data_IF_860452720635
#
_entry.id   IF_860452720635
#
_cell.length_a   1.000
_cell.length_b   1.000
_cell.length_c   1.000
_cell.angle_alpha   90.00
_cell.angle_beta   90.00
_cell.angle_gamma   90.00
#
_symmetry.space_group_name_H-M   'P 1'
#
loop_
_entity.id
_entity.type
_entity.pdbx_description
1 polymer ?
#
# COMPACT_ATOMS: atom_id res chain seq x y z
N UNK A 1 12.81 -2.77 3.67
CA UNK A 1 12.98 -1.29 4.60
C UNK A 1 12.27 -0.70 3.27
N UNK A 2 11.91 0.08 3.48
CA UNK A 2 10.73 1.22 2.32
C UNK A 2 11.84 2.09 2.62
N UNK A 3 12.43 3.09 1.79
CA UNK A 3 12.88 4.39 1.48
C UNK A 3 11.76 5.03 1.77
N UNK A 4 11.35 6.55 2.88
CA UNK A 4 10.60 7.17 2.44
C UNK A 4 10.39 8.42 1.66
N UNK A 5 11.13 8.75 1.31
CA UNK A 5 12.08 9.68 0.84
C UNK A 5 12.08 9.81 -1.09
N UNK A 6 11.97 8.43 -1.26
CA UNK A 6 11.80 7.91 -2.59
C UNK A 6 10.68 8.34 -3.24
N UNK A 7 10.82 9.43 -4.64
CA UNK A 7 10.26 9.45 -5.68
C UNK A 7 9.26 7.91 -6.06
N UNK A 8 8.31 8.37 -5.91
CA UNK A 8 6.59 7.28 -6.40
C UNK A 8 5.76 7.80 -7.70
N UNK A 9 5.31 7.33 -8.20
CA UNK A 9 4.41 7.76 -9.13
C UNK A 9 2.82 7.17 -9.06
N UNK A 10 2.22 8.42 -8.79
CA UNK A 10 0.71 7.85 -9.13
C UNK A 10 0.06 7.01 -10.30
N UNK A 11 -0.85 6.50 -10.28
CA UNK A 11 -1.33 6.23 -12.06
C UNK A 11 -1.46 7.27 -12.68
N UNK A 12 -1.80 8.50 -12.67
CA UNK A 12 -1.91 9.90 -13.41
C UNK A 12 -0.20 10.47 -13.84
N UNK A 13 0.60 9.78 -13.54
CA UNK A 13 2.06 9.81 -13.67
C UNK A 13 2.56 11.22 -12.93
N UNK A 14 1.86 11.48 -11.75
CA UNK A 14 2.10 12.50 -10.13
C UNK A 14 2.99 11.91 -9.86
N UNK A 15 4.42 12.67 -9.46
CA UNK A 15 5.26 12.13 -8.47
C UNK A 15 4.86 12.50 -6.83
N UNK A 16 4.97 11.72 -6.37
CA UNK A 16 4.93 11.85 -4.81
C UNK A 16 5.85 11.24 -3.67
N UNK A 17 5.85 11.24 -2.50
CA UNK A 17 6.75 10.44 -1.61
C UNK A 17 5.76 9.77 -0.92
N UNK A 18 6.56 9.09 -0.42
CA UNK A 18 5.27 7.88 0.62
C UNK A 18 4.87 8.89 1.90
N UNK A 19 5.93 9.64 2.09
CA UNK A 19 5.16 11.36 3.23
C UNK A 19 4.07 11.94 2.76
N UNK A 20 4.17 12.21 1.41
CA UNK A 20 3.30 12.94 1.02
C UNK A 20 1.98 12.42 0.93
N UNK A 21 1.81 10.57 0.68
CA UNK A 21 0.59 9.75 0.44
C UNK A 21 0.54 9.88 2.26
N UNK A 22 1.36 9.63 3.16
CA UNK A 22 0.42 9.47 4.57
C UNK A 22 -0.79 10.31 5.23
N UNK A 23 -1.61 9.67 5.82
CA UNK A 23 -2.42 10.01 6.37
C UNK A 23 -2.12 10.85 7.85
N UNK A 24 -3.29 11.61 8.38
CA UNK A 24 -2.72 12.03 9.55
C UNK A 24 -2.20 11.55 10.82
N UNK A 25 -2.67 10.36 10.85
CA UNK A 25 -1.86 9.18 11.81
C UNK A 25 -1.01 8.04 11.21
N UNK A 26 -1.08 7.99 10.02
CA UNK A 26 -0.15 7.39 9.88
C UNK A 26 -0.10 6.86 8.06
N UNK A 27 0.85 5.39 8.02
CA UNK A 27 0.02 4.44 6.61
C UNK A 27 0.49 3.85 6.58
N UNK A 28 0.04 2.76 6.20
CA UNK A 28 0.01 1.33 5.75
C UNK A 28 0.59 1.34 4.38
N UNK A 29 1.69 0.83 4.05
CA UNK A 29 2.64 1.07 2.56
C UNK A 29 2.67 -0.85 2.40
N UNK A 30 2.19 -1.30 1.17
CA UNK A 30 1.98 -2.56 0.85
C UNK A 30 3.03 -2.63 -0.59
N UNK A 31 4.07 -2.87 -0.33
CA UNK A 31 5.00 -3.66 -1.53
C UNK A 31 4.19 -4.83 -1.85
N UNK A 32 4.22 -4.61 -3.66
CA UNK A 32 3.67 -5.76 -4.26
C UNK A 32 4.57 -6.29 -5.34
N UNK A 33 5.16 -7.73 -4.91
CA UNK A 33 6.05 -8.84 -5.76
C UNK A 33 5.60 -9.30 -7.06
N UNK A 34 6.58 -9.43 -7.92
CA UNK A 34 6.14 -9.35 -9.10
C UNK A 34 5.47 -10.83 -9.01
N UNK A 35 4.18 -10.53 -10.73
CA UNK A 35 3.10 -11.37 -10.98
C UNK A 35 2.43 -11.92 -9.49
N UNK A 36 2.11 -10.53 -8.66
CA UNK A 36 1.11 -10.42 -7.71
C UNK A 36 -0.27 -9.77 -8.36
N UNK A 37 -1.47 -9.38 -7.90
CA UNK A 37 -2.47 -8.82 -8.44
C UNK A 37 -2.25 -7.71 -8.66
N UNK A 38 -3.49 -7.27 -10.09
CA UNK A 38 -2.82 -5.90 -10.80
C UNK A 38 -3.64 -4.75 -9.74
N UNK A 39 -3.34 -3.82 -10.01
CA UNK A 39 -4.01 -2.48 -9.19
C UNK A 39 -5.12 -2.41 -8.88
N UNK A 40 -6.41 -2.51 -9.94
CA UNK A 40 -7.12 -2.44 -9.88
C UNK A 40 -7.82 -3.34 -8.77
N UNK A 41 -7.58 -4.63 -8.83
CA UNK A 41 -7.73 -5.99 -8.46
C UNK A 41 -7.48 -5.85 -6.80
N UNK A 42 -6.77 -5.12 -6.56
CA UNK A 42 -6.24 -4.76 -4.52
C UNK A 42 -7.06 -3.50 -4.23
N UNK A 43 -7.12 -2.50 -5.44
CA UNK A 43 -7.60 -1.17 -5.34
C UNK A 43 -9.19 -2.00 -5.20
N UNK A 44 -9.97 -2.08 -6.01
CA UNK A 44 -11.69 -3.29 -5.63
C UNK A 44 -11.51 -3.89 -4.64
N UNK A 45 -10.80 -5.06 -4.15
CA UNK A 45 -10.51 -5.49 -3.28
C UNK A 45 -10.48 -5.23 -1.70
N UNK A 46 -10.01 -4.23 -1.62
CA UNK A 46 -9.26 -3.55 -0.20
C UNK A 46 -9.88 -2.25 -0.29
N UNK A 47 -10.83 -2.12 -1.05
CA UNK A 47 -11.87 -0.37 -1.00
C UNK A 47 -11.79 -0.11 0.93
N UNK A 48 -13.07 -1.19 0.91
CA UNK A 48 -13.64 -0.83 2.14
C UNK A 48 -12.80 -0.69 3.43
N UNK A 49 -11.72 -1.65 3.44
CA UNK A 49 -10.70 -1.85 4.57
C UNK A 49 -9.93 -0.16 4.56
N UNK A 50 -9.62 0.23 3.15
CA UNK A 50 -8.49 1.67 2.94
C UNK A 50 -9.96 2.63 3.20
N UNK A 51 -10.51 2.69 2.99
CA UNK A 51 -12.17 3.48 3.28
C UNK A 51 -12.03 3.94 5.14
N UNK A 52 -11.83 2.74 5.50
CA UNK A 52 -11.73 2.67 7.12
C UNK A 52 -10.70 2.78 7.98
N UNK A 53 -9.48 2.55 7.21
CA UNK A 53 -8.30 3.15 7.41
C UNK A 53 -8.23 5.14 7.64
N UNK A 54 -8.46 5.14 6.35
CA UNK A 54 -8.71 6.28 5.95
C UNK A 54 -9.31 7.30 6.73
N UNK A 55 -10.84 6.85 7.26
CA UNK A 55 -11.66 7.45 8.28
C UNK A 55 -10.84 7.29 9.88
N UNK A 56 -10.15 6.44 10.22
CA UNK A 56 -8.95 6.65 11.32
C UNK A 56 -8.06 7.52 10.93
N UNK A 57 -7.78 8.20 9.80
CA UNK A 57 -6.25 8.81 9.55
C UNK A 57 -5.45 8.05 8.93
N UNK A 58 -5.53 6.50 8.63
CA UNK A 58 -4.18 5.87 8.62
C UNK A 58 -4.29 5.43 6.77
N UNK A 59 -3.60 6.45 5.69
CA UNK A 59 -4.17 5.78 4.61
C UNK A 59 -3.04 4.34 4.10
N UNK A 60 -3.64 3.60 2.96
CA UNK A 60 -3.59 2.87 3.01
C UNK A 60 -2.95 3.11 0.92
N UNK A 61 -1.76 2.38 0.60
CA UNK A 61 -0.78 2.90 -0.01
C UNK A 61 -0.58 0.93 -0.99
N UNK A 62 -0.46 1.08 -2.19
CA UNK A 62 -0.06 -0.31 -2.58
C UNK A 62 1.50 0.29 -3.54
N UNK A 63 2.53 -0.22 -3.53
CA UNK A 63 3.34 0.31 -4.19
C UNK A 63 4.08 -1.19 -4.88
N UNK A 64 3.87 -0.95 -6.27
CA UNK A 64 4.31 -1.53 -7.11
C UNK A 64 5.84 -1.38 -7.70
N UNK A 65 6.64 -2.63 -7.97
CA UNK A 65 7.65 -2.10 -8.95
C UNK A 65 7.90 -1.56 -10.49
N UNK A 66 9.18 -1.41 -11.26
CA UNK A 66 8.99 -0.68 -11.99
C UNK A 66 8.40 -2.06 -13.09
N UNK A 67 8.78 -2.93 -13.02
CA UNK A 67 8.37 -4.33 -13.97
C UNK A 67 6.67 -4.25 -13.81
N UNK A 68 6.01 -3.69 -12.90
CA UNK A 68 4.70 -3.96 -12.67
C UNK A 68 4.12 -2.30 -13.45
N UNK A 69 4.43 -1.73 -13.85
CA UNK A 69 3.78 -0.54 -14.12
C UNK A 69 2.82 -0.67 -14.90
N UNK A 70 2.49 -1.99 -15.84
CA UNK A 70 1.50 -2.20 -16.40
C UNK A 70 0.31 -2.41 -15.30
N UNK A 71 0.45 -2.57 -14.41
CA UNK A 71 -1.22 -3.21 -13.62
C UNK A 71 -1.43 -1.82 -12.75
N UNK A 72 -0.45 -1.02 -12.66
CA UNK A 72 -0.70 0.49 -12.02
C UNK A 72 -1.68 1.63 -13.32
N UNK A 73 -0.31 1.52 -14.24
CA UNK A 73 -1.08 2.63 -15.38
C UNK A 73 -2.02 1.71 -16.01
N UNK A 74 -2.47 0.86 -16.34
CA UNK A 74 -3.34 0.42 -17.02
C UNK A 74 -4.86 1.15 -16.59
N UNK A 75 -5.39 1.72 -17.77
CA UNK A 75 -6.88 2.38 -17.70
C UNK A 75 -7.63 2.43 -16.62
N UNK A 76 -7.73 0.88 -16.33
CA UNK A 76 -9.04 0.47 -15.24
C UNK A 76 -8.71 1.03 -14.02
N UNK A 77 -7.03 0.78 -13.78
CA UNK A 77 -6.24 0.87 -12.02
C UNK A 77 -6.23 2.70 -12.53
N UNK A 78 -5.97 3.31 -13.47
CA UNK A 78 -5.75 4.63 -13.30
C UNK A 78 -7.29 5.30 -13.00
N UNK A 79 -8.30 4.89 -13.49
CA UNK A 79 -9.51 4.98 -13.25
C UNK A 79 -10.09 4.93 -11.91
N UNK A 80 -9.81 3.72 -11.50
CA UNK A 80 -9.90 3.10 -10.08
C UNK A 80 -9.47 4.00 -9.15
N UNK A 81 -8.32 3.97 -9.28
CA UNK A 81 -7.82 5.26 -7.94
C UNK A 81 -7.93 6.66 -8.16
N UNK A 82 -8.41 7.54 -9.17
CA UNK A 82 -9.35 8.55 -9.30
C UNK A 82 -10.73 8.51 -8.87
N UNK A 83 -11.16 7.33 -8.80
CA UNK A 83 -12.44 7.53 -8.19
C UNK A 83 -11.89 7.08 -6.82
N UNK A 84 -12.07 5.88 -6.24
CA UNK A 84 -11.79 5.57 -5.33
C UNK A 84 -11.15 5.88 -4.20
N UNK A 85 -9.92 7.01 -4.26
CA UNK A 85 -8.91 7.76 -3.54
C UNK A 85 -8.24 6.92 -2.71
N UNK A 86 -8.69 5.92 -1.24
CA UNK A 86 -8.26 5.14 -0.88
C UNK A 86 -8.79 3.59 -1.45
N UNK A 87 -7.86 2.44 -1.46
CA UNK A 87 -6.57 2.36 -1.48
C UNK A 87 -5.88 3.16 -2.53
N UNK A 88 -4.69 4.18 -1.87
CA UNK A 88 -3.70 4.55 -3.11
C UNK A 88 -3.18 3.42 -3.91
N UNK A 89 -2.93 3.89 -5.46
CA UNK A 89 -1.57 3.24 -6.05
C UNK A 89 -0.06 4.00 -6.24
N UNK A 90 0.58 3.24 -6.47
CA UNK A 90 1.77 3.52 -6.57
C UNK A 90 2.76 2.88 -6.94
N UNK A 91 3.89 3.74 -7.87
CA UNK A 91 4.76 3.00 -8.99
C UNK A 91 6.13 3.38 -8.19
N UNK A 92 7.14 2.46 -7.59
CA UNK A 92 8.26 2.66 -7.50
C UNK A 92 8.89 2.56 -8.84
N UNK A 93 9.55 3.38 -9.82
CA UNK A 93 10.18 3.92 -10.98
C UNK A 93 11.47 3.26 -10.41
N UNK A 94 12.22 3.96 -9.54
CA UNK A 94 13.19 3.59 -9.35
C UNK A 94 14.03 2.48 -8.93
N UNK A 95 12.93 1.40 -8.63
CA UNK A 95 13.13 0.01 -7.42
C UNK A 95 14.15 0.81 -6.27
N UNK A 96 13.71 1.35 -6.04
CA UNK A 96 14.87 2.10 -4.77
C UNK A 96 13.78 1.83 -3.42
N UNK A 97 12.72 2.29 -3.53
CA UNK A 97 11.12 2.39 -2.44
C UNK A 97 11.39 0.66 -1.58
N UNK A 98 12.17 -0.02 -2.22
CA UNK A 98 12.25 -1.94 -1.90
C UNK A 98 13.99 -1.89 -1.58
N UNK A 99 14.52 -1.62 -0.47
CA UNK A 99 15.54 -2.00 -0.37
C UNK A 99 16.07 -3.70 -0.35
N UNK A 100 15.18 -4.53 -0.09
CA UNK A 100 14.88 -5.82 -1.01
C UNK A 100 13.83 -6.48 -1.69
N UNK A 101 14.17 -6.32 -2.56
CA UNK A 101 12.69 -6.89 -3.70
C UNK A 101 11.99 -7.74 -3.32
N UNK A 102 10.54 -7.45 -3.43
CA UNK A 102 9.77 -8.73 -2.74
C UNK A 102 9.24 -9.88 -3.31
N UNK A 103 9.62 -10.90 -2.46
CA UNK A 103 9.17 -11.74 -3.38
C UNK A 103 8.02 -11.98 -3.95
N UNK A 104 8.54 -12.80 -5.63
CA UNK A 104 7.03 -13.11 -6.71
C UNK A 104 6.16 -13.67 -5.96
N UNK A 105 4.72 -12.98 -6.05
CA UNK A 105 3.64 -13.71 -5.71
C UNK A 105 3.19 -13.35 -4.21
N UNK A 106 4.39 -12.58 -3.60
CA UNK A 106 3.50 -11.95 -2.20
C UNK A 106 3.84 -10.67 -1.88
N UNK A 107 2.78 -10.14 -0.70
CA UNK A 107 3.35 -8.94 -0.32
C UNK A 107 4.15 -8.65 0.95
N UNK A 108 4.64 -7.57 0.79
CA UNK A 108 5.14 -6.69 1.98
C UNK A 108 4.50 -5.41 2.37
N UNK A 109 3.96 -5.68 3.51
CA UNK A 109 3.30 -4.67 4.58
C UNK A 109 3.74 -4.03 5.52
N UNK A 110 3.79 -2.99 6.09
CA UNK A 110 4.58 -2.16 6.95
C UNK A 110 3.46 -1.17 6.93
N UNK A 111 3.34 -0.97 8.51
CA UNK A 111 2.27 0.12 9.19
C UNK A 111 3.52 1.09 9.59
N UNK A 112 3.28 2.57 9.38
CA UNK A 112 4.30 3.54 9.65
C UNK A 112 3.25 4.72 10.55
N UNK A 113 4.07 4.91 11.59
CA UNK A 113 3.14 6.10 12.31
C UNK A 113 2.99 7.27 11.71
N UNK A 114 2.46 8.24 11.72
CA UNK A 114 2.68 9.55 11.40
C UNK A 114 3.73 10.68 11.16
N UNK A 115 4.97 10.32 12.01
CA UNK A 115 6.37 10.33 12.13
C UNK A 115 6.93 9.24 10.84
N UNK A 116 6.61 8.72 10.04
CA UNK A 116 7.19 7.52 9.32
C UNK A 116 7.74 6.79 9.96
N UNK A 117 7.87 6.01 11.33
CA UNK A 117 8.22 5.27 12.29
C UNK A 117 7.81 3.77 12.24
N UNK A 118 8.46 2.72 11.75
CA UNK A 118 7.88 1.38 11.28
C UNK A 118 7.34 1.15 12.84
N UNK A 119 6.28 1.01 13.13
CA UNK A 119 5.08 -0.06 14.15
C UNK A 119 5.14 -1.51 13.64
N UNK A 120 4.38 -1.75 12.56
CA UNK A 120 4.08 -3.58 12.45
C UNK A 120 4.84 -3.61 10.64
N UNK A 121 4.92 -4.74 10.51
CA UNK A 121 5.09 -5.54 9.19
C UNK A 121 4.31 -6.80 9.41
N UNK A 122 4.09 -7.61 7.92
CA UNK A 122 3.52 -8.65 7.53
C UNK A 122 3.97 -8.82 6.48
N UNK A 123 4.71 -9.91 5.43
CA UNK A 123 4.91 -10.77 4.87
C UNK A 123 3.57 -11.74 4.37
N UNK A 124 2.78 -11.93 3.43
CA UNK A 124 1.88 -12.43 2.46
C UNK A 124 2.39 -12.72 1.54
N UNK A 125 2.05 -14.83 1.60
CA UNK A 125 1.97 -15.22 0.37
C UNK A 125 0.58 -15.13 -0.44
N UNK A 126 0.61 -14.78 -1.68
CA UNK A 126 -0.75 -14.90 -2.10
C UNK A 126 -1.12 -16.49 -2.90
N UNK A 127 -0.15 -16.96 -2.65
CA UNK A 127 -0.06 -18.20 -3.43
C UNK A 127 -1.52 -19.08 -2.10
N UNK A 128 -1.33 -18.59 -0.54
CA UNK A 128 -1.82 -18.89 0.06
C UNK A 128 -3.36 -18.83 0.40
N UNK A 129 -4.83 -20.05 0.33
CA UNK A 129 -6.17 -19.21 -0.21
C UNK A 129 -6.34 -18.09 1.39
N UNK A 130 -5.79 -18.18 2.27
CA UNK A 130 -6.29 -17.80 3.05
C UNK A 130 -5.43 -16.08 3.16
N UNK A 131 -4.91 -15.65 2.04
CA UNK A 131 -3.86 -14.29 2.50
C UNK A 131 -4.95 -13.23 2.91
N UNK A 132 -5.81 -13.35 1.85
CA UNK A 132 -6.64 -11.97 2.01
C UNK A 132 -7.34 -11.82 3.14
N UNK A 133 -7.78 -12.85 4.25
CA UNK A 133 -8.00 -12.22 5.49
C UNK A 133 -7.17 -12.55 6.07
N UNK A 134 -5.75 -13.04 6.48
CA UNK A 134 -4.53 -12.65 7.16
C UNK A 134 -4.36 -11.11 6.82
N UNK A 135 -4.30 -10.64 5.64
CA UNK A 135 -3.58 -9.05 5.05
C UNK A 135 -5.21 -8.48 5.76
N UNK A 136 -6.52 -8.55 5.52
CA UNK A 136 -7.52 -7.74 6.33
C UNK A 136 -7.02 -7.75 7.44
N UNK A 137 -7.05 -9.10 8.54
CA UNK A 137 -6.87 -9.03 9.94
C UNK A 137 -5.56 -7.71 10.40
N UNK A 138 -4.55 -8.12 9.45
CA UNK A 138 -3.33 -6.85 9.53
C UNK A 138 -3.68 -5.12 9.57
N UNK A 139 -4.70 -4.98 8.90
CA UNK A 139 -5.38 -3.72 8.62
C UNK A 139 -6.27 -3.43 9.41
N UNK A 140 -7.16 -3.95 9.97
CA UNK A 140 -7.95 -4.01 11.60
C UNK A 140 -7.02 -4.04 12.84
N UNK A 141 -5.68 -4.52 12.83
CA UNK A 141 -4.79 -4.64 14.05
C UNK A 141 -4.12 -3.17 13.97
N UNK A 142 -3.58 -2.54 12.54
CA UNK A 142 -3.37 -0.80 12.40
C UNK A 142 -3.82 -0.37 13.32
N UNK A 143 -5.36 -0.42 12.80
CA UNK A 143 -6.65 0.31 13.08
C UNK A 143 -6.41 0.93 15.16
N UNK A 144 -6.27 -0.89 15.38
CA UNK A 144 -6.73 -0.34 16.85
C UNK A 144 -5.48 -0.07 17.61
N UNK A 145 -4.52 -0.24 17.02
CA UNK A 145 -3.39 0.16 17.35
C UNK A 145 -2.78 1.60 17.36
N UNK A 146 -3.37 2.57 16.40
CA UNK A 146 -3.38 3.64 16.30
C UNK A 146 -4.39 4.89 17.09
N UNK A 147 -5.70 4.05 17.69
CA UNK A 147 -6.59 4.41 18.29
C UNK A 147 -5.69 4.51 19.48
N UNK A 148 -5.50 3.53 20.05
CA UNK A 148 -4.58 3.10 21.40
C UNK A 148 -3.59 4.26 21.65
N UNK A 149 -2.84 4.97 20.87
CA UNK A 149 -2.12 5.36 20.14
C UNK A 149 -2.35 7.26 20.53
N UNK A 150 -3.24 7.57 20.51
CA UNK A 150 -3.96 8.44 20.29
C UNK A 150 -4.63 9.20 22.01
N UNK A 151 -4.77 8.37 22.76
CA UNK A 151 -5.19 8.92 23.95
C UNK A 151 -3.53 9.75 24.62
#
# INVERSE_FOLDING_TARGET
>A
MFEMDDVLLLPDRRAVTLRDTAGSRGLVVVGVGRGGERGFQLVHRFHDAGEQLAAAGIHLAFVYPRESARHVMDPISVASARFRRHPCLLLDVDDRCFKQRVPPRSLHAVFLSGEMKRLAGIDVDLQRVTWETEFRAFLTSCQTDAAHSAQ
#
